data_IF_999087101008
#
_entry.id   IF_999087101008
#
_cell.length_a   1.000
_cell.length_b   1.000
_cell.length_c   1.000
_cell.angle_alpha   90.00
_cell.angle_beta   90.00
_cell.angle_gamma   90.00
#
_symmetry.space_group_name_H-M   'P 1'
#
loop_
_entity.id
_entity.type
_entity.pdbx_description
1 polymer ?
#
# COMPACT_ATOMS: atom_id res chain seq x y z
N UNK A 1 -6.02 -8.56 58.50
CA UNK A 1 -4.96 -7.34 58.77
C UNK A 1 -5.24 -5.69 58.55
N UNK A 2 -6.07 -5.46 58.58
CA UNK A 2 -6.16 -4.00 59.58
C UNK A 2 -6.19 -2.63 58.51
N UNK A 3 -7.27 -2.13 58.49
CA UNK A 3 -8.16 -0.55 58.83
C UNK A 3 -7.48 0.50 58.02
N UNK A 4 -7.95 1.08 57.85
CA UNK A 4 -9.30 2.42 57.93
C UNK A 4 -8.15 3.50 58.58
N UNK A 5 -8.75 4.80 58.00
CA UNK A 5 -9.62 5.48 58.80
C UNK A 5 -9.51 7.06 58.07
N UNK A 6 -10.28 7.66 57.05
CA UNK A 6 -11.35 8.02 58.10
C UNK A 6 -11.25 9.50 58.40
N UNK A 7 -11.60 11.31 57.94
CA UNK A 7 -12.40 11.83 58.54
C UNK A 7 -12.47 12.88 57.87
N UNK A 8 -13.14 13.50 57.47
CA UNK A 8 -14.70 14.72 58.18
C UNK A 8 -13.29 16.13 58.76
N UNK A 9 -14.79 17.19 57.89
CA UNK A 9 -14.98 18.10 58.51
C UNK A 9 -15.34 19.13 57.09
N UNK A 10 -16.72 19.08 57.01
CA UNK A 10 -18.22 20.16 57.47
C UNK A 10 -18.13 21.40 58.41
N UNK A 11 -18.86 22.44 57.90
CA UNK A 11 -19.48 23.37 58.22
C UNK A 11 -19.02 24.57 57.77
N UNK A 12 -19.57 25.74 57.52
CA UNK A 12 -21.04 26.23 57.64
C UNK A 12 -21.38 27.48 58.04
N UNK A 13 -22.47 28.13 56.84
CA UNK A 13 -22.99 29.30 57.59
C UNK A 13 -22.16 30.82 58.05
N UNK A 14 -23.12 32.28 57.48
CA UNK A 14 -24.08 32.51 58.20
C UNK A 14 -24.62 34.03 57.44
N UNK A 15 -25.76 34.31 56.79
CA UNK A 15 -26.32 35.74 56.92
C UNK A 15 -25.40 37.07 56.95
N UNK A 16 -26.05 37.73 56.22
CA UNK A 16 -27.48 39.05 56.42
C UNK A 16 -27.32 39.94 55.54
N UNK A 17 -28.26 40.22 55.11
CA UNK A 17 -29.19 41.33 54.69
C UNK A 17 -28.30 42.58 54.07
N UNK A 18 -28.78 43.80 53.16
CA UNK A 18 -28.87 44.74 53.16
C UNK A 18 -29.52 45.28 51.89
N UNK A 19 -30.81 45.75 51.92
CA UNK A 19 -31.26 46.50 50.86
C UNK A 19 -30.58 47.74 50.76
N UNK A 20 -30.53 48.04 49.38
CA UNK A 20 -30.33 49.73 49.20
C UNK A 20 -30.72 50.11 47.66
N UNK A 21 -31.78 50.30 47.36
CA UNK A 21 -32.52 51.03 45.90
C UNK A 21 -31.39 52.19 45.95
N UNK A 22 -31.03 51.97 44.37
CA UNK A 22 -30.47 53.18 43.59
C UNK A 22 -30.96 53.25 42.19
N UNK A 23 -31.71 54.06 41.93
CA UNK A 23 -32.10 54.61 40.66
C UNK A 23 -31.20 55.05 39.91
N UNK A 24 -30.36 54.50 39.06
CA UNK A 24 -30.12 55.22 37.91
C UNK A 24 -30.68 55.34 35.91
N UNK A 25 -30.55 55.78 35.60
CA UNK A 25 -30.89 56.31 33.95
C UNK A 25 -29.74 56.02 33.19
N UNK A 26 -30.73 54.84 32.19
CA UNK A 26 -29.87 54.62 31.81
C UNK A 26 -30.15 55.65 30.26
N UNK A 27 -29.20 56.03 29.16
CA UNK A 27 -28.88 56.02 28.63
C UNK A 27 -28.75 54.94 27.45
N UNK A 28 -29.93 55.30 26.19
CA UNK A 28 -30.02 54.15 25.18
C UNK A 28 -28.71 54.10 24.32
N UNK A 29 -28.19 53.46 24.19
CA UNK A 29 -27.23 53.06 23.31
C UNK A 29 -27.22 51.87 22.17
N UNK A 30 -27.84 53.11 21.02
CA UNK A 30 -27.98 52.33 19.54
C UNK A 30 -26.55 51.73 19.08
N UNK A 31 -27.01 50.28 18.80
CA UNK A 31 -26.05 49.70 18.99
C UNK A 31 -26.27 49.12 17.45
N UNK A 32 -25.29 49.77 16.29
CA UNK A 32 -25.16 49.99 14.89
C UNK A 32 -24.88 48.40 14.60
N UNK A 33 -25.60 47.50 14.44
CA UNK A 33 -25.03 45.98 13.97
C UNK A 33 -24.53 46.20 12.53
N UNK A 34 -23.38 46.18 12.33
CA UNK A 34 -22.91 46.09 10.68
C UNK A 34 -22.35 44.37 10.96
N UNK A 35 -23.10 44.08 9.76
CA UNK A 35 -23.69 42.81 9.13
C UNK A 35 -22.07 42.56 8.34
N UNK A 36 -21.29 42.10 9.18
CA UNK A 36 -19.85 41.90 8.16
C UNK A 36 -20.44 40.44 7.49
N UNK A 37 -20.21 40.15 6.03
CA UNK A 37 -20.87 39.22 5.61
C UNK A 37 -19.24 38.30 6.35
N UNK A 38 -19.71 36.68 6.96
CA UNK A 38 -19.04 35.84 7.02
C UNK A 38 -19.01 35.25 6.04
N UNK A 39 -17.80 35.31 4.89
CA UNK A 39 -17.51 34.39 4.33
C UNK A 39 -16.85 33.06 4.61
N UNK A 40 -18.05 32.41 5.39
CA UNK A 40 -17.81 30.79 5.91
C UNK A 40 -17.70 30.07 4.07
N UNK A 41 -15.94 30.20 3.82
CA UNK A 41 -15.07 29.26 3.65
C UNK A 41 -15.42 28.05 4.81
N UNK A 42 -16.07 27.05 4.24
CA UNK A 42 -16.34 26.09 4.77
C UNK A 42 -14.99 25.18 3.94
N UNK A 43 -13.93 25.39 5.11
CA UNK A 43 -13.05 24.01 5.25
C UNK A 43 -13.78 22.70 5.30
N UNK A 44 -14.16 22.12 4.09
CA UNK A 44 -14.62 20.59 4.24
C UNK A 44 -13.14 20.25 4.72
N UNK A 45 -13.48 19.50 5.96
CA UNK A 45 -12.70 18.63 6.72
C UNK A 45 -12.17 17.63 5.70
N UNK A 46 -10.86 17.20 5.73
CA UNK A 46 -10.62 16.64 4.29
C UNK A 46 -10.56 15.40 4.61
N UNK A 47 -11.45 14.80 5.38
CA UNK A 47 -11.80 13.38 6.15
C UNK A 47 -13.50 12.85 6.03
N UNK A 48 -13.92 13.35 4.92
CA UNK A 48 -15.22 12.46 4.84
C UNK A 48 -14.85 11.69 3.61
N UNK A 49 -13.94 11.05 2.80
CA UNK A 49 -13.61 10.63 1.40
C UNK A 49 -13.30 9.83 1.83
N UNK A 50 -13.41 8.25 1.96
CA UNK A 50 -13.17 6.96 2.08
C UNK A 50 -12.78 5.89 0.87
N UNK A 51 -11.35 5.90 0.68
CA UNK A 51 -11.33 4.98 -0.38
C UNK A 51 -11.05 3.61 0.23
N UNK A 52 -11.64 2.12 -0.23
CA UNK A 52 -11.07 1.06 0.23
C UNK A 52 -9.72 0.47 -1.11
N UNK A 53 -8.86 -0.06 -0.94
CA UNK A 53 -7.69 -1.01 -1.57
C UNK A 53 -7.31 -2.25 -1.23
N UNK A 54 -7.53 -3.17 -1.94
CA UNK A 54 -6.87 -4.80 -1.23
C UNK A 54 -5.52 -4.69 -0.69
N UNK A 55 -5.11 -3.75 -1.16
CA UNK A 55 -3.37 -4.02 -0.27
C UNK A 55 -2.69 -2.85 -0.06
N UNK A 56 -1.84 -2.46 0.84
CA UNK A 56 -1.25 -1.48 1.13
C UNK A 56 -0.59 -0.52 0.02
N UNK A 57 0.21 -1.50 -0.80
CA UNK A 57 1.25 -0.87 -2.08
C UNK A 57 0.15 0.69 -2.52
N UNK A 58 -1.04 -0.28 -3.58
CA UNK A 58 -1.73 1.00 -3.74
C UNK A 58 -2.48 1.80 -3.06
N UNK A 59 -2.31 2.29 -2.01
CA UNK A 59 -2.49 3.45 -0.96
C UNK A 59 -1.41 4.30 -1.44
N UNK A 60 0.13 4.16 -1.34
CA UNK A 60 0.66 4.65 -1.14
C UNK A 60 0.52 5.51 -3.05
N UNK A 61 0.50 4.64 -4.38
CA UNK A 61 0.02 5.32 -5.54
C UNK A 61 -1.01 6.40 -5.11
N UNK A 62 -2.91 6.07 -4.46
CA UNK A 62 -3.61 6.88 -4.52
C UNK A 62 -3.61 8.50 -3.69
N UNK A 63 -2.92 8.38 -2.12
CA UNK A 63 -2.22 9.14 -1.26
C UNK A 63 -1.46 10.05 -1.81
N UNK A 64 -0.25 9.42 -3.12
CA UNK A 64 0.55 9.98 -3.64
C UNK A 64 -0.03 11.33 -4.47
N UNK A 65 -0.88 10.73 -5.29
CA UNK A 65 -1.54 12.48 -6.03
C UNK A 65 -2.40 12.78 -5.02
N UNK A 66 -3.70 12.13 -4.39
CA UNK A 66 -4.73 13.21 -3.87
C UNK A 66 -4.26 13.83 -2.64
N UNK A 67 -2.92 13.31 -2.27
CA UNK A 67 -2.57 14.07 -0.53
C UNK A 67 -3.39 13.79 0.68
N UNK A 68 -3.65 14.61 1.41
CA UNK A 68 -4.87 14.59 2.26
C UNK A 68 -6.32 14.57 1.72
N UNK A 69 -6.24 14.90 0.80
CA UNK A 69 -8.35 14.83 0.42
C UNK A 69 -8.61 14.03 0.52
N UNK A 70 -8.10 12.92 0.85
CA UNK A 70 -8.80 11.23 0.58
C UNK A 70 -8.12 10.45 1.89
N UNK A 71 -9.16 9.81 2.23
CA UNK A 71 -8.38 8.55 3.68
C UNK A 71 -7.93 6.91 2.84
N UNK A 72 -7.62 6.72 2.63
CA UNK A 72 -7.06 5.15 2.04
C UNK A 72 -6.80 4.08 2.92
N UNK A 73 -7.82 3.07 3.10
CA UNK A 73 -7.74 1.81 3.90
C UNK A 73 -7.53 1.08 3.27
N UNK A 74 -6.22 -0.02 3.62
CA UNK A 74 -6.06 -1.53 2.79
C UNK A 74 -7.11 -2.44 3.61
N UNK A 75 -7.92 -3.71 2.90
CA UNK A 75 -8.91 -4.50 3.39
C UNK A 75 -7.58 -5.54 3.96
N UNK A 76 -6.74 -6.01 3.06
CA UNK A 76 -5.94 -7.07 3.72
C UNK A 76 -4.77 -5.79 4.67
N UNK A 77 -4.35 -6.76 5.86
CA UNK A 77 -3.86 -6.33 7.12
C UNK A 77 -1.84 -6.63 6.59
N UNK A 78 -1.69 -5.29 6.73
CA UNK A 78 -0.20 -5.63 7.03
C UNK A 78 0.18 -6.78 7.71
N UNK A 79 1.55 -7.53 6.91
CA UNK A 79 1.55 -9.08 7.37
C UNK A 79 0.85 -10.26 7.21
N UNK A 80 -0.22 -10.19 6.36
CA UNK A 80 -1.52 -11.10 6.09
C UNK A 80 -1.06 -10.84 4.49
N UNK A 81 -1.04 -12.62 3.89
CA UNK A 81 -0.86 -13.05 2.67
C UNK A 81 -2.15 -12.30 1.98
N UNK A 82 -2.24 -11.26 0.95
CA UNK A 82 -3.45 -11.50 0.19
C UNK A 82 -3.78 -12.71 -0.39
N UNK A 83 -3.30 -13.69 -1.18
CA UNK A 83 -3.26 -14.77 -1.71
C UNK A 83 -4.42 -15.93 -1.12
N UNK A 84 -4.01 -15.87 0.43
CA UNK A 84 -5.26 -16.70 1.01
C UNK A 84 -5.93 -15.78 2.39
N UNK A 85 -5.58 -14.60 2.46
CA UNK A 85 -6.68 -13.72 3.20
C UNK A 85 -7.99 -13.89 3.11
N UNK A 86 -9.01 -14.26 4.39
CA UNK A 86 -10.13 -14.31 4.36
C UNK A 86 -10.41 -12.84 5.28
N UNK A 87 -11.67 -12.14 5.04
CA UNK A 87 -12.05 -10.98 5.09
C UNK A 87 -12.83 -10.93 6.63
N UNK A 88 -12.60 -10.66 7.85
CA UNK A 88 -13.80 -10.50 8.72
C UNK A 88 -14.75 -9.86 8.19
N UNK A 89 -16.09 -9.79 9.18
CA UNK A 89 -17.20 -8.97 8.94
C UNK A 89 -16.52 -7.52 9.09
N UNK A 90 -16.15 -7.27 10.09
CA UNK A 90 -15.49 -5.61 10.40
C UNK A 90 -14.59 -4.99 8.76
N UNK A 91 -13.84 -5.75 7.77
CA UNK A 91 -13.35 -5.80 7.11
C UNK A 91 -14.46 -5.40 5.92
N UNK A 92 -15.46 -6.17 5.33
CA UNK A 92 -15.93 -6.51 4.87
C UNK A 92 -17.24 -4.54 5.37
N UNK A 93 -17.55 -4.33 6.49
CA UNK A 93 -18.34 -3.23 6.78
C UNK A 93 -17.29 -2.07 6.00
N UNK A 94 -16.36 -2.18 6.40
CA UNK A 94 -15.22 -0.88 6.42
C UNK A 94 -15.02 -0.70 4.46
N UNK A 95 -15.44 -1.61 3.94
CA UNK A 95 -15.28 -1.52 2.37
C UNK A 95 -17.11 -1.28 2.02
N UNK A 96 -18.17 -1.64 2.52
CA UNK A 96 -19.13 -1.24 2.58
C UNK A 96 -19.60 0.74 2.66
N UNK A 97 -18.83 0.98 3.61
CA UNK A 97 -18.95 2.56 4.11
C UNK A 97 -17.70 3.42 3.05
N UNK A 98 -17.18 3.03 2.00
CA UNK A 98 -16.04 3.41 1.04
C UNK A 98 -16.92 4.44 -0.37
N UNK A 99 -16.30 5.35 -0.72
CA UNK A 99 -16.51 5.58 -1.46
C UNK A 99 -16.28 5.42 -3.14
N UNK A 100 -15.47 4.49 -3.09
CA UNK A 100 -14.70 3.38 -4.07
C UNK A 100 -13.78 2.29 -3.40
N UNK A 101 -14.12 0.96 -4.56
CA UNK A 101 -12.79 -0.25 -4.16
C UNK A 101 -11.34 -0.23 -5.32
N UNK A 102 -10.58 0.00 -4.77
CA UNK A 102 -9.58 -0.39 -6.01
C UNK A 102 -9.15 -1.41 -6.12
N UNK A 103 -8.74 -2.62 -6.35
CA UNK A 103 -8.49 -3.47 -6.74
C UNK A 103 -7.18 -3.88 -7.88
N UNK A 104 -6.38 -4.97 -7.39
CA UNK A 104 -5.20 -5.09 -8.38
C UNK A 104 -5.92 -6.05 -9.47
N UNK A 105 -6.76 -6.83 -9.50
CA UNK A 105 -6.90 -7.80 -10.92
C UNK A 105 -6.25 -8.85 -10.63
N UNK A 106 -6.50 -9.82 -9.84
CA UNK A 106 -5.53 -11.20 -9.68
C UNK A 106 -5.86 -11.74 -8.28
N UNK A 107 -5.10 -10.94 -7.17
CA UNK A 107 -5.10 -11.39 -5.73
C UNK A 107 -5.81 -12.40 -5.64
N UNK A 108 -5.53 -13.73 -4.63
CA UNK A 108 -6.34 -14.45 -4.45
C UNK A 108 -7.51 -14.48 -3.24
N UNK A 109 -7.72 -13.30 -2.87
CA UNK A 109 -8.34 -12.62 -1.74
C UNK A 109 -9.06 -11.72 -2.92
N UNK A 110 -8.91 -11.08 -3.80
CA UNK A 110 -10.15 -10.58 -4.90
C UNK A 110 -10.75 -11.41 -5.84
N UNK A 111 -10.52 -12.47 -6.57
CA UNK A 111 -10.65 -13.79 -6.96
C UNK A 111 -12.01 -14.62 -5.92
N UNK A 112 -11.86 -14.66 -4.71
CA UNK A 112 -12.87 -15.42 -4.00
C UNK A 112 -13.80 -14.27 -3.44
N UNK A 113 -13.38 -12.79 -3.58
CA UNK A 113 -14.52 -11.54 -2.97
C UNK A 113 -14.90 -11.02 -3.74
N UNK A 114 -14.58 -10.83 -4.99
CA UNK A 114 -14.82 -9.68 -5.66
C UNK A 114 -16.50 -9.63 -6.38
N UNK A 115 -16.59 -11.13 -6.65
CA UNK A 115 -18.56 -11.30 -7.22
C UNK A 115 -19.62 -11.04 -5.87
N UNK A 116 -18.78 -11.27 -4.77
CA UNK A 116 -19.44 -11.34 -3.34
C UNK A 116 -20.01 -9.25 -3.28
N UNK A 117 -18.54 -9.16 -3.37
CA UNK A 117 -18.37 -7.48 -3.35
C UNK A 117 -18.93 -6.78 -3.88
N UNK A 118 -18.99 -7.27 -5.01
CA UNK A 118 -20.33 -6.30 -6.06
C UNK A 118 -21.51 -6.98 -6.06
N UNK A 119 -21.92 -7.65 -5.79
CA UNK A 119 -23.58 -8.06 -5.29
C UNK A 119 -23.82 -7.54 -4.07
N UNK A 120 -23.37 -7.31 -3.46
CA UNK A 120 -23.97 -6.43 -2.02
C UNK A 120 -23.57 -4.94 -1.83
N UNK A 121 -22.53 -4.71 -2.72
CA UNK A 121 -22.41 -2.89 -3.06
C UNK A 121 -22.56 -2.58 -4.04
N UNK A 122 -24.25 -2.92 -4.49
CA UNK A 122 -24.39 -2.67 -5.86
C UNK A 122 -23.84 -1.00 -6.92
N UNK A 123 -24.05 -0.10 -5.60
CA UNK A 123 -23.39 1.33 -5.91
C UNK A 123 -22.51 1.85 -5.81
N UNK A 124 -21.58 0.75 -5.18
CA UNK A 124 -19.78 1.08 -4.65
C UNK A 124 -18.93 0.93 -6.46
N UNK A 125 -18.39 1.98 -6.80
CA UNK A 125 -17.53 1.93 -7.95
C UNK A 125 -16.22 0.98 -7.39
N UNK A 126 -15.85 0.38 -8.44
CA UNK A 126 -15.06 -0.60 -8.34
C UNK A 126 -13.90 -0.28 -9.57
N UNK A 127 -12.60 -0.01 -9.65
CA UNK A 127 -11.75 0.38 -10.44
C UNK A 127 -10.60 -0.64 -10.01
N UNK A 128 -10.43 -1.80 -11.64
CA UNK A 128 -9.28 -2.62 -11.62
C UNK A 128 -8.01 -1.79 -12.07
N UNK A 129 -7.30 -1.90 -10.76
CA UNK A 129 -5.73 -1.13 -11.27
C UNK A 129 -4.96 -1.50 -12.22
N UNK A 130 -5.18 -2.87 -12.28
CA UNK A 130 -3.97 -3.69 -13.21
C UNK A 130 -4.32 -3.53 -14.10
N UNK A 131 -5.48 -2.93 -15.06
CA UNK A 131 -6.24 -3.15 -16.31
C UNK A 131 -5.39 -2.05 -17.32
N UNK A 132 -4.38 -0.94 -16.56
CA UNK A 132 -3.93 -0.07 -16.99
C UNK A 132 -2.64 -0.66 -17.65
N UNK A 133 -2.04 -1.53 -17.35
CA UNK A 133 -0.62 -2.89 -17.46
C UNK A 133 -0.87 -3.59 -19.07
N UNK A 134 -2.15 -3.78 -19.29
CA UNK A 134 -2.67 -4.35 -20.01
C UNK A 134 -3.01 -3.49 -21.27
N UNK A 135 -3.44 -2.39 -20.91
CA UNK A 135 -3.27 -1.65 -21.45
C UNK A 135 -2.18 -0.76 -22.39
N UNK A 136 -1.43 -0.77 -21.53
CA UNK A 136 -0.27 -0.16 -21.82
C UNK A 136 0.47 -0.83 -23.11
N UNK A 137 0.31 -2.26 -23.09
CA UNK A 137 0.64 -2.62 -24.43
C UNK A 137 2.15 -3.79 -23.34
N UNK A 138 1.50 -4.86 -23.04
CA UNK A 138 3.00 -5.77 -22.42
C UNK A 138 4.15 -5.77 -23.81
N UNK A 139 4.08 -5.15 -24.68
CA UNK A 139 5.10 -4.98 -25.84
C UNK A 139 6.97 -4.41 -24.95
N UNK A 140 6.41 -3.97 -24.17
CA UNK A 140 8.10 -3.66 -23.27
C UNK A 140 8.32 -4.93 -22.13
N UNK A 141 8.01 -5.42 -21.71
CA UNK A 141 7.94 -6.86 -20.40
C UNK A 141 8.04 -8.01 -21.11
N UNK A 142 7.74 -8.18 -22.59
CA UNK A 142 7.79 -9.22 -23.42
C UNK A 142 9.24 -9.73 -24.07
N UNK A 143 10.38 -8.84 -23.45
CA UNK A 143 11.39 -8.95 -23.49
C UNK A 143 11.76 -10.70 -23.39
N UNK A 144 11.91 -10.94 -24.40
CA UNK A 144 13.32 -12.72 -24.97
C UNK A 144 13.39 -13.33 -23.72
N UNK A 145 12.04 -13.97 -23.20
CA UNK A 145 12.57 -15.71 -22.14
C UNK A 145 12.61 -16.54 -23.17
N UNK A 146 13.57 -16.81 -23.74
CA UNK A 146 14.16 -17.88 -24.31
C UNK A 146 13.52 -19.54 -23.53
N UNK A 147 13.01 -19.19 -22.64
CA UNK A 147 12.58 -20.50 -21.85
C UNK A 147 11.08 -20.92 -21.95
N UNK A 148 10.59 -21.73 -23.20
CA UNK A 148 9.17 -21.48 -23.14
C UNK A 148 8.56 -22.35 -22.13
N UNK A 149 8.68 -22.60 -20.90
CA UNK A 149 8.53 -23.24 -19.08
C UNK A 149 7.67 -21.91 -18.93
N UNK A 150 7.74 -20.45 -19.42
CA UNK A 150 7.39 -19.46 -18.41
C UNK A 150 6.08 -18.82 -19.29
N UNK A 151 5.84 -18.84 -19.95
CA UNK A 151 4.95 -18.09 -21.01
C UNK A 151 3.49 -17.53 -20.38
N UNK A 152 3.12 -19.09 -19.60
CA UNK A 152 1.90 -19.02 -19.03
C UNK A 152 1.60 -18.32 -17.49
N UNK A 153 3.31 -17.78 -16.94
CA UNK A 153 2.95 -17.29 -15.80
C UNK A 153 2.63 -15.70 -15.58
N UNK A 154 2.93 -15.15 -16.59
CA UNK A 154 2.79 -13.90 -16.13
C UNK A 154 1.41 -13.38 -16.99
N UNK A 155 0.40 -14.28 -17.50
CA UNK A 155 -0.98 -14.06 -18.05
C UNK A 155 -1.95 -14.07 -16.52
N UNK A 156 -1.42 -14.14 -15.62
CA UNK A 156 -2.22 -14.39 -13.90
C UNK A 156 -1.41 -13.75 -12.77
N UNK A 157 0.04 -13.26 -13.15
CA UNK A 157 0.69 -12.99 -12.12
C UNK A 157 0.35 -11.30 -11.58
N UNK A 158 -0.15 -10.94 -10.42
CA UNK A 158 -0.72 -9.57 -10.17
C UNK A 158 0.25 -9.18 -9.60
N UNK A 159 1.45 -9.10 -9.47
CA UNK A 159 2.67 -8.68 -8.56
C UNK A 159 2.66 -7.47 -9.53
N UNK A 160 2.56 -6.90 -10.32
CA UNK A 160 3.01 -5.81 -11.18
C UNK A 160 3.35 -4.65 -10.37
N UNK A 161 2.88 -4.07 -9.26
CA UNK A 161 3.70 -3.43 -8.17
C UNK A 161 4.90 -3.32 -7.98
N UNK A 162 5.11 -4.28 -7.69
CA UNK A 162 6.73 -4.72 -7.24
C UNK A 162 7.91 -3.97 -8.28
N UNK A 163 7.35 -3.47 -9.79
CA UNK A 163 8.20 -2.47 -11.06
C UNK A 163 7.76 -1.72 -11.09
N UNK A 164 8.72 -0.88 -11.27
CA UNK A 164 8.59 0.21 -11.82
C UNK A 164 7.51 0.88 -13.48
N UNK A 165 7.76 -0.16 -14.35
CA UNK A 165 6.65 -0.01 -14.94
C UNK A 165 5.03 -0.37 -14.83
N UNK A 166 4.93 -1.18 -13.51
CA UNK A 166 3.92 -1.47 -12.97
C UNK A 166 3.30 -0.54 -11.85
N UNK A 167 4.24 0.19 -11.49
CA UNK A 167 4.28 1.36 -10.51
C UNK A 167 3.50 2.83 -11.76
N UNK A 168 3.85 2.60 -12.83
CA UNK A 168 3.83 3.46 -13.74
C UNK A 168 2.26 3.35 -14.11
N UNK A 169 1.72 2.17 -14.45
CA UNK A 169 0.54 2.02 -14.55
C UNK A 169 -0.47 2.51 -13.31
N UNK A 170 0.08 1.48 -12.31
CA UNK A 170 -0.73 2.19 -11.13
C UNK A 170 -1.24 3.95 -10.52
N UNK A 171 0.06 4.63 -11.04
CA UNK A 171 -0.15 5.64 -10.77
C UNK A 171 -1.36 6.16 -11.69
N UNK A 172 -1.02 5.71 -13.12
CA UNK A 172 -2.09 5.83 -14.30
C UNK A 172 -3.81 5.83 -13.63
N UNK A 173 -3.82 4.58 -13.33
CA UNK A 173 -4.84 4.05 -12.92
C UNK A 173 -5.99 4.65 -11.78
N UNK A 174 -4.59 4.89 -10.57
CA UNK A 174 -5.51 5.86 -9.77
C UNK A 174 -5.70 7.18 -10.47
N UNK A 175 -4.80 8.06 -10.61
CA UNK A 175 -4.97 9.11 -11.37
C UNK A 175 -6.91 9.33 -11.87
N UNK A 176 -6.72 8.22 -13.43
CA UNK A 176 -8.21 8.38 -14.17
C UNK A 176 -9.39 8.02 -13.16
N UNK A 177 -9.28 6.91 -12.09
CA UNK A 177 -10.14 6.84 -11.25
C UNK A 177 -10.49 7.51 -10.01
N UNK A 178 -9.82 8.97 -9.57
CA UNK A 178 -9.97 10.10 -8.92
C UNK A 178 -10.17 11.27 -10.02
N UNK A 179 -9.83 11.39 -10.74
CA UNK A 179 -10.59 12.24 -11.73
C UNK A 179 -11.68 11.78 -12.27
N UNK A 180 -12.48 10.02 -12.60
CA UNK A 180 -14.28 10.06 -12.72
C UNK A 180 -14.60 10.41 -11.40
N UNK A 181 -13.91 9.98 -10.15
CA UNK A 181 -14.79 9.92 -8.72
C UNK A 181 -15.02 11.53 -8.41
N UNK A 182 -14.38 12.25 -8.77
CA UNK A 182 -13.92 13.90 -8.23
C UNK A 182 -13.63 14.66 -9.31
N UNK A 183 -14.27 14.79 -10.46
CA UNK A 183 -14.22 15.74 -12.10
C UNK A 183 -13.62 17.43 -11.53
N UNK A 184 -14.30 17.75 -10.64
CA UNK A 184 -13.81 18.97 -9.98
C UNK A 184 -12.69 19.50 -9.39
N UNK A 185 -11.73 18.47 -8.96
CA UNK A 185 -10.54 18.78 -8.54
C UNK A 185 -9.56 18.33 -9.38
N UNK A 186 -9.59 17.92 -11.06
CA UNK A 186 -8.75 17.54 -11.74
C UNK A 186 -7.55 17.95 -11.62
N UNK A 187 -7.64 19.62 -11.83
CA UNK A 187 -5.72 20.17 -12.14
C UNK A 187 -5.26 20.11 -10.67
N UNK A 188 -5.92 19.63 -9.15
CA UNK A 188 -5.08 19.00 -8.11
C UNK A 188 -4.56 17.44 -8.32
N UNK A 189 -5.31 16.76 -9.64
CA UNK A 189 -5.28 15.20 -9.71
C UNK A 189 -3.41 15.21 -10.51
N UNK A 190 -4.03 16.28 -11.68
CA UNK A 190 -2.79 16.29 -12.40
C UNK A 190 -1.34 16.47 -11.85
N UNK A 191 -1.49 17.57 -11.03
CA UNK A 191 -0.13 18.07 -10.47
C UNK A 191 0.30 16.98 -9.56
N UNK A 192 -1.13 16.25 -8.96
CA UNK A 192 -0.19 15.23 -7.95
C UNK A 192 0.51 14.05 -8.81
N UNK A 193 -0.54 13.67 -9.96
CA UNK A 193 0.14 12.41 -10.91
C UNK A 193 1.41 12.78 -11.91
N UNK A 194 1.76 14.35 -11.90
CA UNK A 194 3.19 14.26 -12.32
C UNK A 194 4.15 14.34 -11.58
N UNK A 195 4.02 14.69 -10.02
CA UNK A 195 4.60 14.38 -9.11
C UNK A 195 5.11 12.99 -9.26
N UNK A 196 3.84 12.48 -8.62
CA UNK A 196 4.40 10.75 -8.43
C UNK A 196 5.42 10.56 -9.31
N UNK A 197 4.63 10.21 -10.71
CA UNK A 197 5.29 9.96 -11.85
C UNK A 197 7.02 10.33 -11.98
N UNK A 198 7.44 11.41 -11.57
CA UNK A 198 8.55 12.39 -11.50
C UNK A 198 9.55 11.12 -9.96
N UNK A 199 9.00 11.08 -8.98
CA UNK A 199 9.67 10.28 -7.82
C UNK A 199 9.54 8.71 -8.58
N UNK A 200 8.79 8.26 -9.47
CA UNK A 200 8.69 6.83 -10.20
C UNK A 200 9.95 6.89 -11.01
N UNK A 201 10.21 7.69 -11.50
CA UNK A 201 11.32 7.92 -12.65
C UNK A 201 13.00 7.83 -12.02
N UNK A 202 12.66 9.00 -10.62
CA UNK A 202 13.64 8.81 -10.28
C UNK A 202 14.18 7.67 -9.78
N UNK A 203 13.13 7.02 -8.75
CA UNK A 203 13.71 5.37 -8.63
C UNK A 203 13.84 5.13 -9.34
N UNK A 204 13.57 4.80 -11.11
CA UNK A 204 14.10 4.06 -12.11
C UNK A 204 15.29 4.56 -12.48
N UNK A 205 15.82 5.56 -12.32
CA UNK A 205 17.21 6.19 -12.55
C UNK A 205 18.48 5.45 -11.21
N UNK A 206 17.95 5.68 -10.23
CA UNK A 206 18.56 4.68 -8.90
C UNK A 206 18.55 3.99 -9.27
N UNK A 207 18.01 2.70 -9.29
CA UNK A 207 18.43 1.42 -9.85
C UNK A 207 19.01 1.24 -10.85
N UNK A 208 18.43 2.01 -12.20
CA UNK A 208 19.38 1.85 -13.27
C UNK A 208 21.10 1.97 -12.90
N UNK A 209 21.21 2.87 -12.13
CA UNK A 209 23.04 3.60 -11.79
C UNK A 209 23.20 2.48 -11.13
N UNK A 210 23.00 2.05 -10.00
CA UNK A 210 23.25 0.87 -8.83
C UNK A 210 23.43 -0.69 -10.07
N UNK A 211 23.03 -0.78 -10.86
CA UNK A 211 23.21 -1.92 -11.98
C UNK A 211 24.05 -1.79 -13.04
N UNK A 212 24.39 -0.94 -13.61
CA UNK A 212 24.99 -0.25 -14.39
C UNK A 212 26.33 -0.24 -13.99
N UNK A 213 27.04 -0.55 -12.77
CA UNK A 213 28.48 -1.13 -13.09
C UNK A 213 28.65 -2.48 -12.78
N UNK A 214 27.97 -3.35 -13.51
CA UNK A 214 28.04 -4.75 -13.73
C UNK A 214 28.62 -5.62 -12.42
N UNK A 215 28.11 -4.91 -11.15
CA UNK A 215 28.70 -5.91 -10.10
C UNK A 215 27.20 -6.22 -9.37
N UNK A 216 25.89 -5.94 -10.18
CA UNK A 216 24.71 -6.73 -9.54
C UNK A 216 24.51 -8.22 -9.79
N UNK A 217 23.72 -8.94 -8.70
CA UNK A 217 23.38 -10.01 -8.90
C UNK A 217 22.17 -10.07 -10.05
N UNK A 218 22.73 -11.74 -10.94
CA UNK A 218 22.28 -11.79 -12.21
C UNK A 218 20.78 -12.59 -11.80
N UNK A 219 20.77 -12.98 -10.41
CA UNK A 219 19.59 -14.26 -9.90
C UNK A 219 19.63 -14.07 -8.23
N UNK A 220 18.09 -13.94 -7.61
CA UNK A 220 18.11 -14.41 -6.38
C UNK A 220 17.12 -15.32 -6.08
N UNK A 221 17.07 -15.87 -5.11
CA UNK A 221 15.98 -16.85 -4.30
C UNK A 221 15.50 -15.96 -3.70
N UNK A 222 13.63 -16.22 -3.63
CA UNK A 222 12.71 -15.78 -3.00
C UNK A 222 11.76 -16.73 -2.38
N UNK A 223 11.11 -16.79 -1.69
CA UNK A 223 9.90 -17.65 -0.80
C UNK A 223 8.78 -17.80 -2.03
N UNK A 224 7.56 -16.76 -2.13
CA UNK A 224 7.38 -16.48 -3.29
C UNK A 224 6.96 -15.36 -4.26
N UNK A 225 7.01 -15.76 -5.56
CA UNK A 225 7.37 -15.37 -6.56
C UNK A 225 6.53 -13.26 -6.80
N UNK A 226 6.95 -13.18 -5.58
CA UNK A 226 6.13 -11.51 -6.02
C UNK A 226 7.25 -10.12 -6.56
N UNK A 227 8.57 -10.86 -7.41
CA UNK A 227 9.12 -9.52 -7.89
C UNK A 227 9.33 -10.28 -8.81
N UNK A 228 8.37 -10.97 -9.98
CA UNK A 228 9.07 -11.02 -11.33
C UNK A 228 9.00 -9.89 -12.30
N UNK A 229 7.92 -9.07 -11.86
CA UNK A 229 8.29 -7.98 -12.75
C UNK A 229 9.42 -7.00 -12.58
N UNK A 230 9.82 -7.12 -10.97
CA UNK A 230 11.14 -6.26 -11.27
C UNK A 230 12.49 -7.07 -11.82
N UNK A 231 12.46 -8.58 -11.64
CA UNK A 231 13.06 -9.21 -12.19
C UNK A 231 13.43 -9.63 -13.70
N UNK A 232 11.78 -9.66 -14.38
CA UNK A 232 12.43 -8.89 -15.89
C UNK A 232 12.38 -7.76 -16.38
N UNK A 233 12.00 -6.37 -15.46
CA UNK A 233 12.38 -5.07 -16.18
C UNK A 233 13.77 -5.34 -16.24
N UNK A 234 14.56 -5.69 -14.92
CA UNK A 234 15.94 -5.84 -14.72
C UNK A 234 16.97 -6.28 -15.23
N UNK A 235 16.42 -7.40 -15.61
CA UNK A 235 16.99 -8.72 -16.71
C UNK A 235 17.50 -9.42 -15.35
N UNK A 236 17.16 -10.30 -14.45
CA UNK A 236 17.61 -10.66 -12.88
C UNK A 236 16.79 -12.05 -13.29
N UNK A 237 16.92 -13.16 -12.75
CA UNK A 237 16.55 -14.32 -12.52
C UNK A 237 15.80 -14.58 -11.39
N UNK A 238 15.16 -14.68 -11.17
CA UNK A 238 14.16 -14.70 -10.12
C UNK A 238 13.99 -16.44 -10.08
N UNK A 239 13.94 -17.35 -8.57
CA UNK A 239 14.14 -18.73 -8.06
C UNK A 239 13.21 -18.91 -7.21
N UNK A 240 12.59 -19.19 -7.30
CA UNK A 240 10.86 -19.75 -6.32
C UNK A 240 11.13 -20.77 -5.49
N UNK A 241 11.10 -20.73 -4.06
CA UNK A 241 10.66 -21.74 -3.19
C UNK A 241 9.61 -22.33 -3.31
N UNK A 242 8.21 -21.96 -3.35
CA UNK A 242 6.98 -22.72 -2.99
C UNK A 242 6.84 -23.03 -4.58
N UNK A 243 6.34 -24.25 -4.39
CA UNK A 243 5.74 -24.97 -5.72
C UNK A 243 4.14 -24.85 -5.58
N UNK A 244 3.74 -23.91 -7.19
CA UNK A 244 2.46 -23.58 -7.39
C UNK A 244 1.71 -23.17 -5.76
N UNK A 245 2.21 -22.01 -5.32
CA UNK A 245 1.53 -21.55 -4.23
C UNK A 245 1.29 -22.59 -2.53
N UNK A 246 1.70 -23.63 -2.94
CA UNK A 246 1.59 -24.59 -1.63
C UNK A 246 3.34 -24.59 -1.33
N UNK A 247 3.14 -25.56 0.09
CA UNK A 247 4.61 -25.88 0.65
C UNK A 247 5.61 -26.73 -0.61
N UNK A 248 6.62 -26.46 -0.71
CA UNK A 248 7.99 -27.15 -1.25
C UNK A 248 7.68 -28.59 -0.90
N UNK A 249 7.85 -29.32 -1.80
CA UNK A 249 8.67 -30.89 -2.20
C UNK A 249 10.10 -30.45 -1.68
N UNK A 250 10.49 -31.80 -0.80
CA UNK A 250 12.18 -32.22 -1.17
C UNK A 250 13.20 -32.22 -2.00
N UNK A 251 11.96 -32.92 -2.97
CA UNK A 251 12.91 -32.46 -4.56
C UNK A 251 12.23 -31.22 -5.22
N UNK A 252 11.78 -30.53 -5.04
CA UNK A 252 11.56 -29.12 -5.27
C UNK A 252 12.73 -28.36 -4.38
N UNK A 253 12.46 -28.39 -3.18
CA UNK A 253 13.53 -27.84 -2.28
C UNK A 253 15.61 -28.10 -3.23
N UNK A 254 15.80 -29.11 -3.37
CA UNK A 254 16.82 -29.71 -4.04
C UNK A 254 17.02 -28.96 -5.02
N UNK A 255 16.21 -28.73 -6.07
CA UNK A 255 16.47 -28.47 -7.37
C UNK A 255 16.47 -26.97 -7.62
N UNK A 256 15.80 -25.83 -6.50
CA UNK A 256 15.85 -24.75 -5.71
C UNK A 256 17.36 -24.29 -5.43
N UNK A 257 18.12 -25.21 -4.39
CA UNK A 257 19.27 -25.22 -4.16
C UNK A 257 20.15 -25.37 -5.22
N UNK A 258 20.29 -26.82 -6.10
CA UNK A 258 21.03 -26.97 -7.59
C UNK A 258 21.26 -25.45 -8.39
N UNK A 259 19.96 -24.88 -8.53
CA UNK A 259 19.65 -23.96 -9.84
C UNK A 259 20.61 -22.78 -8.91
N UNK A 260 20.30 -22.77 -7.41
CA UNK A 260 20.80 -21.12 -6.66
C UNK A 260 22.34 -20.75 -6.87
N UNK A 261 23.15 -22.47 -6.76
CA UNK A 261 24.05 -22.75 -6.74
C UNK A 261 24.95 -22.10 -8.15
N UNK A 262 24.09 -23.20 -8.99
CA UNK A 262 24.73 -22.86 -10.59
C UNK A 262 24.59 -21.32 -11.31
N UNK A 263 23.69 -20.57 -10.50
CA UNK A 263 23.28 -19.15 -11.09
C UNK A 263 23.93 -18.44 -10.35
N UNK A 264 25.51 -18.71 -9.08
CA UNK A 264 25.99 -18.17 -8.11
C UNK A 264 25.12 -17.30 -7.23
N UNK A 265 24.18 -17.59 -7.13
CA UNK A 265 22.90 -16.48 -6.19
C UNK A 265 23.61 -16.39 -4.84
N UNK A 266 23.59 -15.00 -4.33
CA UNK A 266 23.91 -14.24 -3.31
C UNK A 266 23.17 -13.75 -2.18
N UNK A 267 22.41 -13.72 -2.85
CA UNK A 267 21.01 -13.35 -1.72
C UNK A 267 19.44 -13.88 -1.75
N UNK A 268 19.03 -14.42 -0.63
CA UNK A 268 17.69 -14.71 -0.54
C UNK A 268 17.14 -13.79 -0.05
N UNK A 269 15.90 -13.59 -0.43
CA UNK A 269 14.58 -12.85 0.21
C UNK A 269 13.98 -13.43 0.93
N UNK A 270 13.88 -12.46 1.89
CA UNK A 270 12.60 -13.17 2.77
C UNK A 270 11.54 -11.98 3.34
N UNK A 271 10.36 -12.74 2.85
CA UNK A 271 9.17 -12.34 3.10
C UNK A 271 8.13 -12.46 4.31
N UNK A 272 7.96 -11.26 5.62
CA UNK A 272 7.27 -11.72 6.69
C UNK A 272 6.16 -12.56 6.60
N UNK A 273 4.94 -12.25 5.48
CA UNK A 273 4.08 -13.23 5.27
C UNK A 273 4.01 -14.85 4.96
N UNK A 274 5.33 -15.39 4.16
CA UNK A 274 5.93 -16.48 4.37
C UNK A 274 7.03 -17.44 5.29
N UNK A 275 6.90 -18.44 5.21
CA UNK A 275 7.37 -19.34 5.93
C UNK A 275 9.15 -18.74 6.18
N UNK A 276 9.52 -18.23 6.99
CA UNK A 276 10.70 -17.11 7.24
C UNK A 276 12.41 -18.82 7.23
N UNK A 277 11.90 -19.81 7.69
CA UNK A 277 12.89 -20.69 8.00
C UNK A 277 13.27 -21.67 7.21
N UNK A 278 12.27 -21.70 6.05
CA UNK A 278 12.86 -22.46 5.12
C UNK A 278 13.87 -21.14 4.12
N UNK A 279 13.30 -20.53 3.52
CA UNK A 279 14.40 -19.12 3.23
C UNK A 279 15.84 -19.66 3.81
N UNK A 280 15.69 -19.31 5.09
CA UNK A 280 17.17 -18.74 6.10
C UNK A 280 18.13 -20.51 5.78
N UNK A 281 17.06 -21.45 5.82
CA UNK A 281 17.58 -23.05 5.54
C UNK A 281 18.39 -22.55 4.22
N UNK A 282 17.94 -22.60 3.25
CA UNK A 282 18.25 -22.28 2.03
C UNK A 282 19.22 -21.15 1.67
N UNK A 283 19.32 -19.92 2.05
CA UNK A 283 20.48 -19.34 2.75
C UNK A 283 21.11 -20.05 2.90
N UNK A 284 21.60 -20.42 3.99
CA UNK A 284 23.00 -20.79 4.76
C UNK A 284 23.41 -22.03 3.80
N UNK A 285 22.28 -23.12 3.75
CA UNK A 285 23.09 -24.24 2.50
C UNK A 285 23.67 -23.73 0.65
N UNK A 286 23.55 -22.61 0.70
CA UNK A 286 23.70 -21.88 -0.73
C UNK A 286 24.86 -21.29 -0.30
N UNK A 287 25.52 -20.64 1.07
CA UNK A 287 26.28 -19.60 1.80
C UNK A 287 25.38 -18.38 0.92
N UNK A 288 24.68 -17.83 1.16
CA UNK A 288 23.93 -16.72 0.53
C UNK A 288 23.40 -15.80 1.66
N UNK A 289 23.22 -14.52 1.46
CA UNK A 289 22.66 -13.33 2.60
C UNK A 289 21.18 -13.71 2.38
N UNK A 290 20.67 -14.12 3.88
CA UNK A 290 19.41 -13.65 3.85
C UNK A 290 19.28 -12.42 3.80
N UNK A 291 18.30 -11.35 3.26
CA UNK A 291 17.20 -10.04 3.12
C UNK A 291 15.98 -9.86 3.54
N UNK A 292 15.63 -9.46 4.66
CA UNK A 292 14.21 -9.25 4.80
C UNK A 292 13.52 -8.03 3.77
N UNK A 293 12.52 -8.24 2.92
CA UNK A 293 11.99 -7.38 2.55
C UNK A 293 10.28 -7.41 2.24
N UNK A 294 9.86 -6.52 2.27
CA UNK A 294 8.37 -6.29 2.28
C UNK A 294 7.32 -5.67 1.12
N UNK A 295 7.30 -6.31 0.03
CA UNK A 295 6.62 -5.86 -1.48
C UNK A 295 5.35 -5.58 -1.13
N UNK A 296 4.38 -5.44 0.02
CA UNK A 296 3.32 -5.32 0.59
C UNK A 296 3.20 -3.95 1.51
N UNK A 297 4.26 -3.31 1.84
CA UNK A 297 4.48 -1.99 2.69
C UNK A 297 4.06 -0.68 1.51
N UNK A 298 3.34 0.06 2.40
CA UNK A 298 2.69 1.04 1.50
C UNK A 298 4.00 1.92 1.13
N UNK A 299 5.45 2.47 1.96
CA UNK A 299 6.22 2.90 1.40
C UNK A 299 7.03 2.35 -0.22
N UNK A 300 6.53 2.47 -1.29
CA UNK A 300 6.68 1.48 -2.58
C UNK A 300 8.22 2.04 -2.88
N UNK A 301 8.60 3.40 -3.20
CA UNK A 301 10.07 3.58 -2.95
C UNK A 301 11.11 3.11 -2.61
N UNK A 302 10.73 3.25 -1.35
CA UNK A 302 11.96 2.77 -0.08
C UNK A 302 12.40 1.19 -0.20
N UNK A 303 11.14 0.69 -0.54
CA UNK A 303 11.24 -1.03 -0.67
C UNK A 303 11.86 -1.04 -2.43
N UNK A 304 11.33 -0.67 -3.58
CA UNK A 304 12.19 -0.84 -4.69
C UNK A 304 13.76 -0.38 -4.46
N UNK A 305 14.66 0.52 -3.57
CA UNK A 305 15.45 1.01 -3.19
C UNK A 305 15.96 0.03 -2.60
N UNK A 306 15.34 -0.52 -1.79
CA UNK A 306 16.05 -1.47 -0.59
C UNK A 306 16.26 -2.68 -1.73
N UNK A 307 15.42 -3.71 -1.85
CA UNK A 307 15.39 -4.26 -3.02
C UNK A 307 16.98 -4.08 -4.36
N UNK A 308 16.87 -2.88 -4.30
CA UNK A 308 17.97 -2.78 -5.51
C UNK A 308 19.45 -2.56 -4.74
N UNK A 309 19.81 -2.02 -4.10
CA UNK A 309 20.54 -1.98 -3.10
C UNK A 309 21.13 -3.04 -2.18
N UNK A 310 19.90 -3.94 -2.05
CA UNK A 310 20.57 -5.43 -1.77
C UNK A 310 21.81 -6.40 -2.66
N UNK A 311 20.89 -6.21 -4.04
CA UNK A 311 21.22 -7.18 -4.99
C UNK A 311 22.44 -6.09 -5.62
N UNK A 312 22.84 -5.17 -5.56
CA UNK A 312 23.89 -4.18 -5.67
C UNK A 312 24.88 -4.37 -4.92
N UNK A 313 24.69 -4.93 -4.09
CA UNK A 313 25.83 -4.99 -2.37
C UNK A 313 26.30 -4.01 -2.31
N UNK A 314 25.31 -2.92 -2.00
CA UNK A 314 25.29 -1.43 -1.85
C UNK A 314 24.73 -1.34 -0.75
N UNK A 315 25.34 -0.69 0.45
CA UNK A 315 25.49 -0.62 2.04
C UNK A 315 24.21 0.56 2.62
#
# INVERSE_FOLDING_TARGET
MIRTILSRYVSSNFWSRGATFFFTIFPAFILAATALPACGGSTASSSDRTLAVTIEPQKYFIESIADKSVQVVALVPAGSNPEEYDPSPTVMKRLSEADAYFYIGGLGFEQRNLAAIRDNNPKLPLFEMGKALADAGSADLHGSCTDHSHTDLHAHDPHYWSSVVGAKALSRAAYDALVELYPNEKDKWDKGHDRLNGRIDSVKRLVDTMFANGKADKAFVIYHPSLSFFAQEFGLRQIVIEEDGKEPTAAHLRRVIDQARADGVRIVFIQPEFETRQAEDIAREIGARPVRINPLRSSWEEEILHIARALAHER
#
